data_IF_953335781836
#
_entry.id   IF_953335781836
#
_cell.length_a   1.000
_cell.length_b   1.000
_cell.length_c   1.000
_cell.angle_alpha   90.00
_cell.angle_beta   90.00
_cell.angle_gamma   90.00
#
_symmetry.space_group_name_H-M   'P 1'
#
loop_
_entity.id
_entity.type
_entity.pdbx_description
1 polymer ?
#
# COMPACT_ATOMS: atom_id res chain seq x y z
N UNK A 1 0.85 -9.17 4.04
CA UNK A 1 2.87 -9.01 3.85
C UNK A 1 3.69 -8.05 4.10
N UNK A 2 3.60 -6.99 3.59
CA UNK A 2 4.59 -5.46 3.60
C UNK A 2 4.78 -5.07 5.16
N UNK A 3 3.26 -4.95 5.55
CA UNK A 3 4.07 -4.70 6.85
C UNK A 3 4.24 -5.21 8.24
N UNK A 4 4.32 -6.81 7.98
CA UNK A 4 5.17 -7.97 8.80
C UNK A 4 6.10 -7.78 9.22
N UNK A 5 7.05 -7.75 7.60
CA UNK A 5 8.08 -7.45 7.13
C UNK A 5 8.70 -5.56 7.88
N UNK A 6 8.05 -5.02 7.57
CA UNK A 6 8.34 -3.89 7.77
C UNK A 6 8.83 -3.65 9.45
N UNK A 7 7.79 -4.38 10.20
CA UNK A 7 7.59 -4.24 11.88
C UNK A 7 9.24 -4.54 12.21
N UNK A 8 9.81 -6.04 11.41
CA UNK A 8 11.14 -6.25 12.81
C UNK A 8 11.94 -5.03 12.28
N UNK A 9 12.05 -4.33 11.39
CA UNK A 9 13.18 -3.22 11.24
C UNK A 9 12.90 -1.88 12.44
N UNK A 10 11.56 -2.06 13.14
CA UNK A 10 11.14 -1.07 14.29
C UNK A 10 11.13 -2.09 15.73
N UNK A 11 12.14 -3.37 15.36
CA UNK A 11 11.71 -4.21 16.66
C UNK A 11 10.26 -4.09 16.85
N UNK A 12 9.37 -4.65 16.02
CA UNK A 12 8.50 -4.92 16.55
C UNK A 12 7.73 -6.20 16.08
N UNK A 13 6.97 -6.98 16.58
CA UNK A 13 6.30 -8.11 16.08
C UNK A 13 4.93 -7.94 15.98
N UNK A 14 4.59 -8.23 14.30
CA UNK A 14 3.17 -8.06 14.20
C UNK A 14 2.47 -9.74 14.42
N UNK A 15 1.48 -9.13 15.02
CA UNK A 15 0.34 -10.47 15.78
C UNK A 15 -1.23 -10.04 15.09
N UNK A 16 -1.02 -11.91 14.44
CA UNK A 16 -2.61 -11.91 13.41
C UNK A 16 -3.67 -12.10 14.22
N UNK A 17 -4.94 -11.84 14.93
CA UNK A 17 -6.05 -12.46 15.05
C UNK A 17 -6.91 -12.72 13.82
N UNK A 18 -7.47 -13.88 14.10
CA UNK A 18 -9.06 -14.14 13.13
C UNK A 18 -9.86 -14.58 13.76
N UNK A 19 -11.00 -14.23 13.42
CA UNK A 19 -12.56 -14.74 14.45
C UNK A 19 -13.48 -15.16 13.39
N UNK A 20 -14.68 -15.60 13.36
CA UNK A 20 -15.90 -15.83 12.95
C UNK A 20 -16.89 -15.05 13.70
N UNK A 21 -16.85 -14.78 15.09
CA UNK A 21 -17.71 -14.53 16.06
C UNK A 21 -17.60 -12.51 15.70
N UNK A 22 -18.69 -12.03 15.96
CA UNK A 22 -18.80 -10.69 15.64
C UNK A 22 -18.63 -10.40 17.00
N UNK A 23 -19.33 -11.14 18.37
CA UNK A 23 -18.64 -10.85 19.44
C UNK A 23 -17.77 -10.52 19.66
N UNK A 24 -16.73 -11.76 19.72
CA UNK A 24 -15.93 -11.78 19.97
C UNK A 24 -14.54 -10.91 19.69
N UNK A 25 -14.94 -10.63 18.15
CA UNK A 25 -14.11 -9.70 17.11
C UNK A 25 -14.23 -7.95 18.53
N UNK A 26 -15.43 -7.71 18.13
CA UNK A 26 -15.91 -6.09 18.36
C UNK A 26 -14.93 -6.44 20.26
N UNK A 27 -15.30 -7.23 21.15
CA UNK A 27 -14.73 -7.35 22.11
C UNK A 27 -13.46 -7.62 22.52
N UNK A 28 -12.45 -8.27 21.57
CA UNK A 28 -11.47 -8.08 21.60
C UNK A 28 -10.62 -6.70 20.90
N UNK A 29 -11.20 -6.14 20.19
CA UNK A 29 -10.56 -4.68 19.59
C UNK A 29 -10.75 -4.01 20.31
N UNK A 30 -11.78 -3.68 21.42
CA UNK A 30 -11.94 -3.21 22.42
C UNK A 30 -11.30 -3.20 23.60
N UNK A 31 -10.75 -4.89 24.02
CA UNK A 31 -9.63 -5.23 24.84
C UNK A 31 -8.00 -4.37 24.64
N UNK A 32 -8.26 -4.75 23.16
CA UNK A 32 -6.69 -4.07 22.99
C UNK A 32 -6.20 -2.62 22.84
N UNK A 33 -7.35 -2.05 22.92
CA UNK A 33 -7.52 -0.53 22.48
C UNK A 33 -7.56 0.55 24.17
N UNK A 34 -8.00 -0.71 24.96
CA UNK A 34 -8.59 -0.10 26.22
C UNK A 34 -6.93 -0.04 26.78
N UNK A 35 -5.99 -1.06 26.26
CA UNK A 35 -4.55 -0.84 26.93
C UNK A 35 -3.34 -0.42 26.02
N UNK A 36 -3.93 1.00 24.99
CA UNK A 36 -3.56 1.73 24.41
C UNK A 36 -2.29 1.13 23.22
N UNK A 37 -3.02 -0.38 22.53
CA UNK A 37 -2.43 -1.14 21.44
C UNK A 37 -3.71 -0.45 20.33
N UNK A 38 -2.68 0.03 19.45
CA UNK A 38 -3.52 0.33 18.49
C UNK A 38 -3.84 -0.62 17.13
N UNK A 39 -4.84 -0.96 16.56
CA UNK A 39 -5.02 -1.79 15.69
C UNK A 39 -5.28 -1.63 14.34
N UNK A 40 -4.34 -2.58 13.88
CA UNK A 40 -4.60 -2.53 12.17
C UNK A 40 -5.86 -3.22 11.97
N UNK A 41 -6.93 -3.05 11.19
CA UNK A 41 -8.16 -3.65 10.13
C UNK A 41 -8.05 -3.99 8.93
N UNK A 42 -8.21 -4.87 8.14
CA UNK A 42 -8.18 -5.07 6.69
C UNK A 42 -9.87 -5.04 6.28
N UNK A 43 -10.12 -3.72 5.94
CA UNK A 43 -11.48 -3.80 5.60
C UNK A 43 -11.89 -3.50 4.02
N UNK A 44 -12.86 -3.33 3.60
CA UNK A 44 -13.74 -2.88 2.53
C UNK A 44 -14.17 -0.90 2.82
N UNK A 45 -12.78 -0.49 2.17
CA UNK A 45 -12.94 1.34 2.24
C UNK A 45 -14.09 1.83 1.67
N UNK A 46 -14.79 0.85 0.27
CA UNK A 46 -15.46 1.57 -0.18
C UNK A 46 -16.74 1.71 0.41
N UNK A 47 -17.28 0.93 1.25
CA UNK A 47 -18.49 1.32 2.35
C UNK A 47 -18.06 2.24 3.45
N UNK A 48 -16.83 2.76 4.03
CA UNK A 48 -16.61 4.01 4.72
C UNK A 48 -16.52 5.20 4.12
N UNK A 49 -16.62 5.22 2.93
CA UNK A 49 -16.94 6.53 2.25
C UNK A 49 -17.75 6.46 0.86
N UNK A 50 -18.83 5.28 1.59
CA UNK A 50 -20.04 5.10 0.41
C UNK A 50 -20.33 5.17 -1.40
N UNK A 51 -19.48 4.67 -1.43
CA UNK A 51 -19.11 3.88 -3.00
C UNK A 51 -19.22 2.62 -2.76
N UNK A 52 -19.78 2.05 -4.52
CA UNK A 52 -19.65 1.09 -4.50
C UNK A 52 -18.59 0.11 -4.88
N UNK A 53 -18.76 -1.36 -5.04
CA UNK A 53 -17.16 -1.73 -4.85
C UNK A 53 -16.27 -2.60 -3.84
N UNK A 54 -15.08 -3.26 -4.12
CA UNK A 54 -14.81 -3.73 -2.97
C UNK A 54 -12.79 -3.09 -3.55
N UNK A 55 -12.99 -2.38 -2.42
CA UNK A 55 -11.41 -1.05 -1.98
C UNK A 55 -10.80 -1.92 -1.17
N UNK A 56 -9.68 -3.44 -1.06
CA UNK A 56 -9.63 -3.76 -0.15
C UNK A 56 -8.29 -2.49 0.39
N UNK A 57 -8.70 -2.23 1.58
CA UNK A 57 -7.40 -1.30 2.37
C UNK A 57 -7.11 -1.83 4.14
N UNK A 58 -6.28 -1.56 4.66
CA UNK A 58 -6.14 -1.70 6.15
C UNK A 58 -5.93 -0.16 6.52
N UNK A 59 -6.84 -0.29 8.16
CA UNK A 59 -7.23 1.28 8.62
C UNK A 59 -6.43 1.37 9.85
N UNK A 60 -6.09 2.22 10.61
CA UNK A 60 -5.79 2.24 12.19
C UNK A 60 -6.46 2.43 12.83
N UNK A 61 -6.86 1.64 13.70
CA UNK A 61 -7.83 2.20 15.04
C UNK A 61 -7.24 2.23 16.54
N UNK A 62 -7.83 3.27 16.63
CA UNK A 62 -6.93 4.14 17.85
C UNK A 62 -7.88 4.39 19.09
N UNK A 63 -9.37 4.21 19.33
CA UNK A 63 -10.06 4.46 20.12
C UNK A 63 -11.40 3.58 20.01
N UNK A 64 -12.39 3.94 20.69
CA UNK A 64 -13.87 3.67 20.71
C UNK A 64 -14.62 4.15 21.39
N UNK A 65 -15.48 4.22 21.80
CA UNK A 65 -16.74 4.51 22.37
C UNK A 65 -17.92 3.66 22.84
N UNK A 66 -19.23 4.05 22.91
CA UNK A 66 -20.63 3.08 23.29
C UNK A 66 -21.17 2.78 21.77
N UNK A 67 -20.59 3.49 20.80
CA UNK A 67 -21.75 3.49 19.34
C UNK A 67 -20.26 2.66 18.21
N UNK A 68 -19.06 2.94 18.23
CA UNK A 68 -18.31 2.68 17.22
C UNK A 68 -17.11 2.72 17.79
N UNK A 69 -15.77 2.76 16.71
CA UNK A 69 -14.71 3.23 16.98
C UNK A 69 -13.89 4.37 16.14
N UNK A 70 -12.94 4.90 16.48
CA UNK A 70 -12.09 5.78 16.05
C UNK A 70 -11.05 5.26 15.05
N UNK A 71 -10.71 5.67 14.06
CA UNK A 71 -9.65 5.16 13.21
C UNK A 71 -9.05 6.46 12.13
N UNK A 72 -7.60 6.38 11.80
CA UNK A 72 -7.03 7.18 11.32
C UNK A 72 -6.57 6.16 9.66
N UNK A 73 -7.24 7.11 8.37
CA UNK A 73 -7.14 6.59 7.02
C UNK A 73 -5.34 6.16 7.01
N UNK A 74 -5.13 5.31 6.37
CA UNK A 74 -3.66 4.84 5.93
C UNK A 74 -3.68 5.37 4.56
N UNK A 75 -4.48 5.64 3.80
CA UNK A 75 -4.36 5.70 2.57
C UNK A 75 -4.25 6.91 1.64
N UNK A 76 -4.18 8.37 2.13
CA UNK A 76 -4.17 9.87 1.88
C UNK A 76 -2.88 10.12 1.63
N UNK A 77 -2.26 10.42 1.08
CA UNK A 77 -1.14 11.06 0.49
C UNK A 77 -0.81 12.64 1.37
N UNK A 78 -2.14 12.75 1.76
CA UNK A 78 -1.83 13.88 3.19
C UNK A 78 -2.31 13.34 4.41
N UNK A 79 -1.77 12.68 5.22
CA UNK A 79 -2.29 12.32 6.41
C UNK A 79 -2.07 13.19 7.21
N UNK A 80 -2.71 14.47 7.32
CA UNK A 80 -3.03 15.32 7.96
C UNK A 80 -4.33 15.34 8.36
N UNK A 81 -4.98 14.07 8.85
CA UNK A 81 -5.98 14.08 10.16
C UNK A 81 -5.51 14.19 11.38
N UNK A 82 -5.81 15.71 11.46
CA UNK A 82 -5.82 15.91 12.69
C UNK A 82 -6.46 15.27 14.38
N UNK A 83 -7.59 14.88 13.26
CA UNK A 83 -8.55 14.12 14.35
C UNK A 83 -9.12 12.29 13.59
N UNK A 84 -9.22 11.47 14.51
CA UNK A 84 -9.86 10.05 14.04
C UNK A 84 -11.21 10.53 13.15
N UNK A 85 -11.15 9.82 12.37
CA UNK A 85 -12.75 9.22 11.73
C UNK A 85 -13.45 8.50 12.53
N UNK A 86 -14.65 8.19 12.56
CA UNK A 86 -15.79 7.46 13.63
C UNK A 86 -16.68 6.40 12.77
N UNK A 87 -16.63 5.28 12.67
CA UNK A 87 -17.37 4.26 12.19
C UNK A 87 -17.97 3.70 13.62
N UNK A 88 -19.64 3.16 12.84
CA UNK A 88 -19.72 1.84 14.00
C UNK A 88 -20.24 0.70 13.63
N UNK A 89 -20.11 0.06 14.94
CA UNK A 89 -19.98 -1.31 14.96
C UNK A 89 -20.66 -1.84 13.58
N UNK A 90 -22.04 -1.73 13.10
CA UNK A 90 -22.51 -2.53 11.96
C UNK A 90 -21.88 -2.26 10.66
N UNK A 91 -21.33 -1.15 10.54
CA UNK A 91 -20.55 -0.26 9.20
C UNK A 91 -19.68 -0.86 9.74
N UNK A 92 -18.29 -1.14 10.60
CA UNK A 92 -17.46 -2.16 10.73
C UNK A 92 -17.37 -3.59 10.21
N UNK A 93 -18.47 -4.34 11.19
CA UNK A 93 -18.38 -5.52 10.46
C UNK A 93 -18.85 -6.27 9.32
N UNK A 94 -19.68 -5.19 8.70
CA UNK A 94 -20.18 -5.60 7.54
C UNK A 94 -18.23 -5.12 6.44
N UNK A 95 -18.21 -4.10 6.55
CA UNK A 95 -17.14 -3.65 5.75
C UNK A 95 -15.85 -4.91 5.71
N UNK A 96 -15.19 -5.13 7.07
CA UNK A 96 -14.51 -6.43 7.46
C UNK A 96 -14.79 -8.09 6.98
N UNK A 97 -16.18 -7.92 6.76
CA UNK A 97 -16.52 -9.34 6.30
C UNK A 97 -16.34 -9.07 5.01
N UNK A 98 -17.33 -8.37 4.42
CA UNK A 98 -17.49 -8.38 2.54
C UNK A 98 -15.37 -8.03 2.55
N UNK A 99 -14.84 -8.00 3.04
CA UNK A 99 -13.42 -8.20 2.52
C UNK A 99 -12.85 -9.11 2.53
N UNK A 100 -13.04 -9.85 3.59
CA UNK A 100 -12.69 -11.55 3.65
C UNK A 100 -13.67 -12.26 2.58
N UNK A 101 -14.56 -12.01 2.71
CA UNK A 101 -15.60 -13.11 1.57
C UNK A 101 -14.98 -12.64 0.07
N UNK A 102 -14.81 -11.64 -0.14
CA UNK A 102 -14.32 -11.10 -2.21
C UNK A 102 -13.13 -11.68 -1.61
N UNK A 103 -11.99 -12.27 -0.39
CA UNK A 103 -10.97 -13.17 -0.71
C UNK A 103 -11.16 -14.69 -0.69
N UNK A 104 -12.48 -14.88 -0.45
CA UNK A 104 -12.47 -16.28 -0.21
C UNK A 104 -12.02 -16.81 1.15
N UNK A 105 -12.05 -16.48 1.93
CA UNK A 105 -10.93 -16.40 3.54
C UNK A 105 -11.94 -17.46 4.27
N UNK A 106 -11.46 -18.40 5.40
CA UNK A 106 -12.14 -19.15 5.80
C UNK A 106 -12.52 -18.65 7.19
N UNK A 107 -12.45 -17.33 7.17
CA UNK A 107 -12.65 -16.53 8.72
C UNK A 107 -13.58 -15.18 8.37
N UNK A 108 -14.06 -14.67 9.27
CA UNK A 108 -15.14 -13.81 8.92
C UNK A 108 -14.26 -12.24 9.32
N UNK A 109 -13.28 -12.30 10.01
CA UNK A 109 -13.10 -11.13 10.93
C UNK A 109 -11.64 -11.16 10.95
N UNK A 110 -11.00 -10.33 10.91
CA UNK A 110 -9.17 -10.76 10.90
C UNK A 110 -8.38 -8.92 11.34
N UNK A 111 -7.90 -9.00 12.26
CA UNK A 111 -7.13 -7.81 12.07
C UNK A 111 -5.83 -8.31 13.16
N UNK A 112 -4.75 -6.71 12.40
CA UNK A 112 -3.38 -7.32 13.49
C UNK A 112 -2.92 -5.99 14.66
N UNK A 113 -2.14 -6.19 15.29
CA UNK A 113 -1.65 -5.20 16.15
C UNK A 113 0.12 -5.83 16.13
N UNK A 114 0.48 -4.10 16.52
CA UNK A 114 2.27 -4.81 17.10
C UNK A 114 2.30 -4.77 18.52
N UNK A 115 3.57 -5.75 18.83
CA UNK A 115 3.80 -5.53 20.01
C UNK A 115 5.30 -5.33 20.28
N UNK A 116 6.02 -4.87 20.92
CA UNK A 116 7.36 -4.78 21.03
C UNK A 116 7.90 -6.35 21.28
N UNK A 117 8.98 -6.25 19.94
CA UNK A 117 9.54 -7.99 19.60
C UNK A 117 10.95 -8.05 19.03
N UNK A 118 11.44 -8.52 19.69
CA UNK A 118 12.72 -8.91 19.24
C UNK A 118 13.46 -9.68 17.53
N UNK A 119 12.48 -9.43 16.86
CA UNK A 119 12.16 -9.93 15.47
C UNK A 119 13.17 -9.49 14.47
N UNK A 120 14.37 -10.34 14.41
CA UNK A 120 15.19 -10.13 13.80
C UNK A 120 14.67 -9.66 12.34
N UNK A 121 15.53 -8.48 11.17
CA UNK A 121 15.69 -8.40 10.24
C UNK A 121 15.48 -9.16 9.22
N UNK A 122 14.98 -9.58 8.43
CA UNK A 122 14.37 -10.66 7.56
C UNK A 122 16.09 -10.12 6.53
N UNK A 123 16.92 -11.20 6.38
CA UNK A 123 18.35 -11.02 6.18
C UNK A 123 18.25 -10.47 4.74
N UNK A 124 17.06 -11.64 3.55
CA UNK A 124 17.10 -10.95 2.33
C UNK A 124 16.07 -9.93 1.52
N UNK A 125 15.86 -9.25 3.15
CA UNK A 125 14.56 -8.15 2.66
C UNK A 125 14.81 -7.24 1.65
N UNK A 126 16.31 -7.44 1.08
CA UNK A 126 16.73 -6.43 -0.61
C UNK A 126 15.86 -7.41 -1.42
N UNK A 127 16.29 -8.44 -1.43
CA UNK A 127 16.03 -9.31 -2.49
C UNK A 127 14.70 -9.81 -2.90
N UNK A 128 14.01 -9.28 -1.76
CA UNK A 128 12.71 -9.64 -1.32
C UNK A 128 11.83 -8.62 -2.14
N UNK A 129 12.24 -7.40 -1.98
CA UNK A 129 12.04 -6.04 -2.69
C UNK A 129 12.41 -6.07 -3.70
N UNK A 130 13.55 -6.40 -4.22
CA UNK A 130 13.90 -6.56 -5.92
C UNK A 130 12.78 -7.39 -6.71
N UNK A 131 12.32 -8.77 -6.02
CA UNK A 131 11.64 -9.69 -6.75
C UNK A 131 9.94 -8.60 -6.28
N UNK A 132 9.40 -8.09 -5.73
CA UNK A 132 8.26 -7.35 -5.62
C UNK A 132 8.73 -6.02 -6.50
N UNK A 133 9.31 -5.45 -7.07
CA UNK A 133 9.85 -4.45 -7.68
C UNK A 133 9.59 -5.21 -9.32
N UNK A 134 10.27 -6.10 -9.58
CA UNK A 134 10.35 -6.97 -10.94
C UNK A 134 8.95 -7.40 -10.79
N UNK A 135 8.19 -7.64 -9.91
CA UNK A 135 6.41 -8.35 -10.20
C UNK A 135 6.67 -9.39 -10.40
N UNK A 136 5.33 -10.10 -11.16
CA UNK A 136 4.86 -10.67 -11.91
C UNK A 136 4.03 -10.86 -12.81
N UNK A 137 3.07 -11.20 -13.77
CA UNK A 137 2.33 -11.11 -14.33
C UNK A 137 1.16 -12.90 -14.22
N UNK A 138 0.09 -12.72 -13.49
CA UNK A 138 -0.63 -13.83 -13.74
C UNK A 138 -1.67 -12.94 -14.53
N UNK A 139 -2.96 -14.12 -15.20
CA UNK A 139 -4.28 -14.00 -15.95
C UNK A 139 -4.75 -12.56 -15.65
N UNK A 140 -4.89 -12.37 -14.65
CA UNK A 140 -5.33 -11.13 -14.15
C UNK A 140 -4.77 -10.40 -13.15
N UNK A 141 -3.45 -10.03 -12.54
CA UNK A 141 -2.71 -9.58 -11.88
C UNK A 141 -2.08 -9.61 -12.53
N UNK A 142 -1.03 -8.18 -12.43
CA UNK A 142 0.40 -7.80 -12.53
C UNK A 142 0.76 -7.00 -11.29
N UNK A 143 1.66 -7.25 -11.02
CA UNK A 143 2.55 -6.13 -10.06
C UNK A 143 3.92 -5.68 -10.39
N UNK A 144 4.67 -4.85 -9.15
CA UNK A 144 5.89 -4.20 -9.27
C UNK A 144 6.06 -3.29 -10.86
N UNK A 145 7.03 -3.25 -12.13
CA UNK A 145 6.93 -2.76 -12.80
C UNK A 145 5.92 -3.26 -14.02
N UNK A 146 5.80 -4.71 -14.37
CA UNK A 146 4.78 -5.00 -14.60
C UNK A 146 3.70 -4.36 -14.54
N UNK A 147 2.55 -4.12 -13.57
CA UNK A 147 1.54 -3.28 -13.41
C UNK A 147 2.10 -1.89 -13.96
N UNK A 148 2.76 -1.29 -14.14
CA UNK A 148 2.65 -0.20 -14.53
C UNK A 148 2.80 -0.27 -16.25
N UNK A 149 3.59 -1.13 -16.88
CA UNK A 149 3.50 -1.55 -18.20
C UNK A 149 2.03 -1.67 -18.87
N UNK A 150 1.61 -2.88 -17.86
CA UNK A 150 0.15 -2.98 -18.47
C UNK A 150 -0.89 -1.36 -17.88
N UNK A 151 -0.22 -0.82 -16.89
CA UNK A 151 -1.03 0.26 -16.76
C UNK A 151 -0.60 1.16 -18.44
N UNK A 152 -0.04 1.18 -18.20
CA UNK A 152 0.58 2.56 -19.84
C UNK A 152 -0.18 1.65 -20.95
N UNK A 153 -0.14 0.40 -21.47
CA UNK A 153 -1.27 -0.55 -22.29
C UNK A 153 -2.62 0.12 -22.35
N UNK A 154 -3.04 -0.05 -21.31
CA UNK A 154 -4.63 -0.23 -20.77
C UNK A 154 -4.52 1.36 -21.40
N UNK A 155 -3.98 2.91 -20.61
CA UNK A 155 -4.35 3.76 -21.63
C UNK A 155 -4.06 3.83 -23.21
N UNK A 156 -3.17 3.32 -23.57
CA UNK A 156 -3.19 2.84 -25.15
C UNK A 156 -4.56 2.31 -25.45
N UNK A 157 -5.08 1.42 -25.09
CA UNK A 157 -5.87 0.51 -25.66
C UNK A 157 -7.32 1.38 -25.57
N UNK A 158 -7.40 2.04 -24.48
CA UNK A 158 -8.74 2.46 -23.78
C UNK A 158 -8.41 4.55 -24.75
N UNK A 159 -7.63 4.44 -24.77
CA UNK A 159 -7.13 6.02 -25.46
C UNK A 159 -8.11 7.08 -24.17
N UNK A 160 -7.72 6.14 -23.27
CA UNK A 160 -7.83 7.68 -21.84
C UNK A 160 -7.47 7.12 -20.13
N UNK A 161 -7.17 7.54 -19.33
CA UNK A 161 -6.53 7.33 -18.03
C UNK A 161 -7.76 7.12 -17.49
N UNK A 162 -7.99 5.62 -16.89
CA UNK A 162 -8.95 5.54 -16.02
C UNK A 162 -9.09 5.98 -14.37
N UNK A 163 -7.69 5.85 -13.99
CA UNK A 163 -7.37 5.46 -12.74
C UNK A 163 -6.06 6.56 -12.12
N UNK A 164 -6.70 7.96 -12.51
CA UNK A 164 -5.85 8.78 -12.58
C UNK A 164 -5.14 9.34 -11.43
N UNK A 165 -5.36 9.12 -10.08
CA UNK A 165 -4.78 8.66 -8.90
C UNK A 165 -3.30 7.53 -8.76
N UNK A 166 -3.63 7.10 -9.61
CA UNK A 166 -2.26 5.98 -9.76
C UNK A 166 -0.96 6.80 -10.23
N UNK A 167 -1.34 7.87 -11.25
CA UNK A 167 -0.20 8.40 -11.41
C UNK A 167 0.38 9.21 -10.68
N UNK A 168 -0.64 9.70 -9.54
CA UNK A 168 -0.26 10.46 -8.26
C UNK A 168 0.60 9.61 -7.43
N UNK A 169 -0.03 8.28 -7.14
CA UNK A 169 0.87 7.31 -6.14
C UNK A 169 2.13 7.10 -6.79
N UNK A 170 2.31 6.59 -8.02
CA UNK A 170 3.29 6.71 -8.74
C UNK A 170 4.57 7.55 -8.15
N UNK A 171 4.60 8.60 -8.29
CA UNK A 171 5.36 9.77 -8.08
C UNK A 171 6.17 10.18 -6.81
N UNK A 172 4.44 10.22 -6.02
CA UNK A 172 5.44 10.00 -4.10
C UNK A 172 5.64 9.34 -3.80
N UNK A 173 5.30 7.94 -3.84
CA UNK A 173 6.13 6.51 -3.68
C UNK A 173 7.45 6.63 -3.88
N UNK A 174 7.88 6.51 -5.26
CA UNK A 174 9.19 6.78 -5.89
C UNK A 174 10.33 7.61 -5.16
N UNK A 175 9.72 8.82 -4.86
CA UNK A 175 10.24 9.89 -4.35
C UNK A 175 10.55 9.55 -2.89
N UNK A 176 9.85 9.19 -2.16
CA UNK A 176 9.86 8.45 -0.68
C UNK A 176 10.58 7.07 -0.25
N UNK A 177 10.65 6.11 -1.72
CA UNK A 177 11.79 5.33 -1.77
C UNK A 177 12.99 5.91 -2.06
N UNK A 178 13.28 6.81 -2.98
CA UNK A 178 14.51 7.52 -3.21
C UNK A 178 15.10 8.06 -1.78
N UNK A 179 14.22 8.37 -1.02
CA UNK A 179 14.59 9.59 0.48
C UNK A 179 15.16 8.69 1.44
N UNK A 180 14.35 7.16 1.38
CA UNK A 180 14.68 6.13 2.16
C UNK A 180 15.91 5.88 2.03
N UNK A 181 16.47 5.54 0.66
CA UNK A 181 17.23 4.52 0.36
C UNK A 181 18.33 5.27 0.72
N UNK A 182 18.44 6.46 0.50
CA UNK A 182 19.98 7.72 0.74
C UNK A 182 20.05 7.65 1.86
N UNK A 183 19.28 7.59 3.15
CA UNK A 183 19.44 7.94 4.19
C UNK A 183 19.60 6.61 4.88
N UNK A 184 19.25 5.57 4.55
CA UNK A 184 19.11 3.97 5.40
C UNK A 184 20.32 3.12 5.52
N UNK A 185 21.08 3.26 3.87
CA UNK A 185 22.00 1.89 3.14
C UNK A 185 23.14 2.69 3.20
N UNK A 186 24.15 2.29 3.51
CA UNK A 186 25.58 2.43 2.97
C UNK A 186 26.23 1.61 2.29
N UNK A 187 25.49 1.06 1.55
CA UNK A 187 25.78 -0.35 0.39
C UNK A 187 25.90 0.78 -0.71
N UNK A 188 27.24 1.10 -1.39
CA UNK A 188 27.01 2.09 -2.66
C UNK A 188 26.32 1.36 -3.98
N UNK A 189 26.35 -0.02 -4.14
CA UNK A 189 25.23 0.06 -5.04
C UNK A 189 23.61 0.32 -5.01
N UNK A 190 23.88 0.19 -3.46
CA UNK A 190 22.05 0.38 -2.99
C UNK A 190 21.84 1.70 -3.01
N UNK A 191 22.71 2.51 -2.61
CA UNK A 191 22.58 3.78 -2.22
C UNK A 191 22.50 4.64 -3.95
N UNK A 192 23.18 4.40 -4.77
CA UNK A 192 23.29 4.68 -6.02
C UNK A 192 21.70 4.23 -6.71
N UNK A 193 21.04 3.76 -6.19
CA UNK A 193 19.26 3.19 -6.91
C UNK A 193 18.32 4.71 -6.19
N UNK A 194 18.97 5.48 -4.96
CA UNK A 194 18.16 6.52 -4.90
C UNK A 194 17.89 7.87 -6.01
N UNK A 195 18.88 7.53 -6.44
CA UNK A 195 18.78 8.47 -8.06
C UNK A 195 18.03 7.88 -8.87
N UNK A 196 18.08 6.74 -9.52
CA UNK A 196 17.16 6.37 -10.06
C UNK A 196 15.97 6.13 -9.54
N UNK A 197 15.39 5.86 -8.18
CA UNK A 197 14.53 5.93 -7.88
C UNK A 197 13.83 7.47 -7.99
N UNK A 198 14.58 8.48 -7.92
CA UNK A 198 14.00 10.14 -8.19
C UNK A 198 14.02 10.09 -9.67
N UNK A 199 14.63 9.60 -10.69
CA UNK A 199 14.23 10.00 -11.90
C UNK A 199 13.32 8.52 -11.96
N UNK A 200 12.86 8.14 -11.73
CA UNK A 200 11.63 7.11 -11.88
C UNK A 200 10.15 7.69 -11.82
N UNK A 201 10.46 8.67 -10.30
CA UNK A 201 9.24 9.56 -9.74
C UNK A 201 9.21 10.39 -10.66
N UNK A 202 10.83 11.76 -11.37
CA UNK A 202 10.58 12.40 -12.13
C UNK A 202 9.50 12.07 -13.15
N UNK A 203 9.40 10.69 -14.16
CA UNK A 203 8.77 10.47 -14.90
C UNK A 203 7.59 10.46 -14.79
N UNK A 204 7.15 9.65 -13.64
CA UNK A 204 6.01 9.57 -13.12
C UNK A 204 5.20 10.84 -12.91
N UNK A 205 5.68 11.99 -12.22
CA UNK A 205 5.46 13.00 -12.04
C UNK A 205 5.26 14.36 -13.58
N UNK A 206 5.92 13.95 -14.23
CA UNK A 206 5.81 14.63 -15.74
C UNK A 206 4.69 14.01 -16.27
N UNK A 207 4.02 12.26 -16.36
CA UNK A 207 2.98 12.19 -16.74
C UNK A 207 1.90 12.41 -15.89
N UNK A 208 1.66 12.69 -14.37
CA UNK A 208 0.60 13.32 -13.66
C UNK A 208 0.09 14.67 -14.19
N UNK A 209 1.30 15.65 -14.47
CA UNK A 209 1.45 17.26 -14.69
C UNK A 209 0.48 16.76 -16.25
N UNK A 210 1.14 16.58 -17.09
CA UNK A 210 0.54 16.20 -18.43
C UNK A 210 -0.84 15.99 -18.42
N UNK A 211 -1.56 15.18 -17.76
CA UNK A 211 -2.64 14.66 -17.58
C UNK A 211 -2.99 16.00 -16.84
N UNK A 212 -2.96 16.08 -15.73
CA UNK A 212 -3.73 17.97 -15.09
C UNK A 212 -4.09 18.72 -15.44
N UNK A 213 -3.19 18.77 -16.95
CA UNK A 213 -3.38 19.75 -18.13
C UNK A 213 -4.77 19.94 -18.61
N UNK A 214 -4.96 18.70 -18.74
CA UNK A 214 -6.15 18.48 -19.97
C UNK A 214 -5.91 18.26 -21.06
N UNK A 215 -4.62 17.68 -21.44
CA UNK A 215 -3.90 18.25 -22.57
C UNK A 215 -4.27 16.03 -23.46
N UNK A 216 -5.46 16.45 -23.87
CA UNK A 216 -5.97 14.58 -24.63
C UNK A 216 -4.62 14.59 -25.59
N UNK A 217 -4.12 15.34 -26.33
CA UNK A 217 -3.44 14.80 -27.35
C UNK A 217 -2.11 14.42 -26.99
N UNK A 218 -1.83 14.26 -25.65
CA UNK A 218 -0.24 13.76 -25.31
C UNK A 218 -0.28 12.36 -24.62
N UNK A 219 -1.58 11.76 -24.68
CA UNK A 219 -1.28 10.06 -24.06
C UNK A 219 -0.09 9.16 -24.71
N UNK A 220 0.55 10.18 -25.75
CA UNK A 220 1.94 8.89 -26.31
C UNK A 220 2.66 9.28 -25.21
N UNK A 221 3.36 10.64 -24.77
CA UNK A 221 4.23 11.15 -23.75
C UNK A 221 4.13 10.64 -22.58
N UNK A 222 2.31 10.16 -21.72
CA UNK A 222 2.18 10.09 -20.77
C UNK A 222 2.51 8.33 -20.61
N UNK A 223 2.25 7.57 -21.48
CA UNK A 223 2.33 6.03 -22.14
C UNK A 223 4.22 6.00 -22.05
N UNK A 224 4.93 6.81 -22.80
CA UNK A 224 6.21 6.65 -22.71
C UNK A 224 6.96 7.44 -21.43
N UNK A 225 6.26 7.87 -20.82
CA UNK A 225 7.08 8.09 -19.34
C UNK A 225 6.82 7.07 -17.94
N UNK A 226 5.66 6.10 -18.20
CA UNK A 226 5.05 5.61 -17.70
C UNK A 226 6.03 4.37 -17.87
N UNK A 227 6.26 3.68 -19.27
CA UNK A 227 7.41 2.72 -19.78
C UNK A 227 8.68 2.94 -19.33
N UNK A 228 9.22 4.14 -19.31
CA UNK A 228 10.69 4.46 -19.21
C UNK A 228 10.74 4.44 -17.45
N UNK A 229 9.80 4.93 -16.87
CA UNK A 229 10.00 5.11 -15.14
C UNK A 229 10.05 3.60 -15.09
N UNK A 230 9.29 2.48 -15.28
CA UNK A 230 9.03 1.03 -15.17
C UNK A 230 10.40 0.08 -15.15
N UNK A 231 11.24 0.66 -16.76
CA UNK A 231 12.17 -0.01 -16.86
C UNK A 231 13.26 0.49 -16.07
N UNK A 232 13.35 2.07 -15.18
CA UNK A 232 14.34 2.06 -14.07
C UNK A 232 13.86 1.40 -13.32
N UNK A 233 12.71 1.06 -12.52
CA UNK A 233 11.94 0.09 -11.64
C UNK A 233 12.53 -1.07 -11.94
N UNK A 234 12.53 -1.90 -13.00
CA UNK A 234 13.29 -3.51 -13.47
C UNK A 234 14.81 -3.49 -13.47
N UNK A 235 15.25 -1.97 -13.28
CA UNK A 235 16.88 -1.73 -13.28
C UNK A 235 17.24 -1.81 -11.54
N UNK A 236 16.35 -1.17 -10.80
CA UNK A 236 16.55 -1.01 -9.56
C UNK A 236 16.27 -2.53 -8.98
N UNK A 237 15.09 -3.32 -9.40
CA UNK A 237 14.86 -4.70 -8.99
C UNK A 237 15.83 -5.35 -9.28
N UNK A 238 16.70 -5.46 -10.18
CA UNK A 238 18.18 -6.47 -10.35
C UNK A 238 19.14 -6.15 -9.37
N UNK A 239 19.49 -4.56 -9.50
CA UNK A 239 20.53 -4.27 -7.68
C UNK A 239 20.19 -4.97 -6.83
N UNK A 240 18.77 -4.81 -6.57
CA UNK A 240 18.30 -5.10 -5.03
C UNK A 240 18.52 -6.88 -5.11
N UNK A 241 18.26 -7.09 -6.51
CA UNK A 241 18.66 -8.93 -5.94
C UNK A 241 19.87 -9.85 -5.62
N UNK A 242 20.47 -8.75 -6.05
CA UNK A 242 22.44 -9.15 -6.52
C UNK A 242 23.24 -8.48 -5.82
N UNK A 243 22.51 -7.75 -4.67
CA UNK A 243 23.16 -7.08 -3.45
C UNK A 243 22.59 -7.59 -1.97
N UNK A 244 21.96 -8.44 -2.15
CA UNK A 244 21.16 -9.12 -0.81
C UNK A 244 22.37 -10.52 -0.43
#
# INVERSE_FOLDING_TARGET
MGTKVAASHFKLKQKYYITNSDKLFIDTLKYYLSRDYPICIQLNEALLIDKQGVFPHCELFVGYDKKGFYYYQTSNKYNKQEKPLFIDYYKLLKAVKQLNEFFSRNWKYAFYIFEKGNSEVEPNYLQRNGYLLKGFNQKNLATGFLAIKEFAKDIENQGKIQNPWALEALFYTRLHNAEYIAKTFDIQSVKNTSEIFMEASNCYKQAFNIYKEQNENNLTKIIKLLNKGADLENNIANIFINNA
#
